data_IF_723900460796
#
_entry.id   IF_723900460796
#
_cell.length_a   1.000
_cell.length_b   1.000
_cell.length_c   1.000
_cell.angle_alpha   90.00
_cell.angle_beta   90.00
_cell.angle_gamma   90.00
#
_symmetry.space_group_name_H-M   'P 1'
#
loop_
_entity.id
_entity.type
_entity.pdbx_description
1 polymer ?
#
# COMPACT_ATOMS: atom_id res chain seq x y z
N UNK A 1 34.26 -28.30 -36.68
CA UNK A 1 34.60 -28.89 -36.23
C UNK A 1 33.21 -30.49 -37.13
N UNK A 2 32.23 -29.70 -36.87
CA UNK A 2 31.05 -31.09 -37.33
C UNK A 2 31.28 -31.06 -38.99
N UNK A 3 31.45 -29.91 -39.31
CA UNK A 3 32.15 -29.86 -41.22
C UNK A 3 33.60 -30.88 -41.61
N UNK A 4 34.05 -31.10 -40.75
CA UNK A 4 35.64 -31.48 -41.47
C UNK A 4 35.62 -33.10 -41.13
N UNK A 5 34.14 -33.96 -40.72
CA UNK A 5 34.08 -35.12 -40.23
C UNK A 5 33.29 -35.13 -41.39
N UNK A 6 32.56 -34.88 -41.83
CA UNK A 6 31.78 -34.92 -43.33
C UNK A 6 29.80 -35.24 -42.87
N UNK A 7 29.60 -34.84 -41.26
CA UNK A 7 28.70 -35.07 -40.58
C UNK A 7 27.54 -34.14 -41.19
N UNK A 8 26.95 -33.93 -42.59
CA UNK A 8 26.12 -33.35 -43.15
C UNK A 8 24.74 -32.88 -42.22
N UNK A 9 24.68 -31.60 -41.58
CA UNK A 9 23.33 -31.61 -40.45
C UNK A 9 23.07 -32.22 -38.87
N UNK A 10 24.14 -33.30 -38.89
CA UNK A 10 24.56 -33.44 -37.42
C UNK A 10 24.35 -32.50 -36.25
N UNK A 11 23.34 -32.27 -35.44
CA UNK A 11 23.37 -31.51 -34.15
C UNK A 11 24.49 -32.02 -33.45
N UNK A 12 25.39 -30.42 -32.75
CA UNK A 12 26.15 -30.99 -31.98
C UNK A 12 26.12 -32.15 -30.77
N UNK A 13 24.74 -31.98 -30.23
CA UNK A 13 24.46 -32.90 -29.03
C UNK A 13 24.27 -34.31 -29.79
N UNK A 14 23.95 -34.82 -31.24
CA UNK A 14 24.28 -35.91 -31.81
C UNK A 14 25.36 -36.56 -32.01
N UNK A 15 26.15 -35.57 -32.48
CA UNK A 15 27.88 -35.70 -32.80
C UNK A 15 28.01 -36.05 -30.97
N UNK A 16 28.27 -35.45 -29.83
CA UNK A 16 28.53 -35.60 -28.58
C UNK A 16 28.25 -37.24 -28.11
N UNK A 17 26.81 -37.41 -27.98
CA UNK A 17 26.35 -38.84 -28.12
C UNK A 17 27.10 -40.05 -28.31
N UNK A 18 27.19 -39.25 -29.41
CA UNK A 18 28.03 -40.35 -30.27
C UNK A 18 29.34 -40.87 -29.71
N UNK A 19 30.22 -39.55 -29.01
CA UNK A 19 31.88 -39.37 -28.64
C UNK A 19 31.40 -40.53 -27.07
N UNK A 20 30.69 -39.74 -26.46
CA UNK A 20 30.23 -40.33 -25.38
C UNK A 20 29.85 -42.14 -25.41
N UNK A 21 29.26 -42.40 -26.60
CA UNK A 21 28.97 -43.98 -26.44
C UNK A 21 30.52 -44.86 -26.95
N UNK A 22 31.23 -43.56 -27.51
CA UNK A 22 32.22 -44.31 -27.65
C UNK A 22 33.73 -44.43 -26.54
N UNK A 23 32.95 -44.05 -25.31
CA UNK A 23 34.19 -43.69 -24.45
C UNK A 23 35.25 -42.23 -24.60
N UNK A 24 34.80 -41.91 -25.57
CA UNK A 24 35.79 -40.88 -25.88
C UNK A 24 35.83 -39.33 -24.69
N UNK A 25 36.89 -38.63 -24.54
CA UNK A 25 36.22 -37.37 -24.21
C UNK A 25 35.44 -36.38 -24.70
N UNK A 26 34.55 -35.70 -24.30
CA UNK A 26 33.22 -35.14 -24.62
C UNK A 26 33.42 -33.76 -24.31
N UNK A 27 34.67 -33.59 -23.08
CA UNK A 27 34.36 -31.90 -22.32
C UNK A 27 34.90 -30.90 -23.19
N UNK A 28 35.15 -31.31 -24.64
CA UNK A 28 35.10 -30.12 -25.06
C UNK A 28 34.40 -29.61 -26.16
N UNK A 29 32.98 -30.72 -25.86
CA UNK A 29 31.76 -30.02 -26.30
C UNK A 29 31.04 -29.23 -25.79
N UNK A 30 31.43 -28.09 -25.91
CA UNK A 30 30.76 -26.63 -24.95
C UNK A 30 29.85 -26.03 -25.94
N UNK A 31 28.63 -25.89 -25.01
CA UNK A 31 27.62 -24.64 -26.18
C UNK A 31 27.87 -23.77 -26.01
N UNK A 32 27.21 -22.76 -25.82
CA UNK A 32 27.35 -20.98 -26.04
C UNK A 32 27.26 -20.83 -24.16
N UNK A 33 27.35 -21.77 -23.12
CA UNK A 33 27.52 -21.84 -22.11
C UNK A 33 29.11 -21.76 -21.49
N UNK A 34 29.56 -20.91 -20.59
CA UNK A 34 30.81 -20.78 -19.93
C UNK A 34 31.44 -22.03 -18.74
N UNK A 35 30.55 -22.17 -18.57
CA UNK A 35 30.29 -23.01 -16.94
C UNK A 35 29.96 -24.59 -17.67
N UNK A 36 30.54 -26.30 -17.30
CA UNK A 36 29.81 -27.60 -16.68
C UNK A 36 28.91 -27.64 -15.80
N UNK A 37 28.20 -28.80 -16.08
CA UNK A 37 27.35 -28.89 -14.81
C UNK A 37 28.15 -29.55 -14.12
N UNK A 38 29.59 -29.97 -13.87
CA UNK A 38 29.84 -29.81 -12.46
C UNK A 38 30.22 -28.64 -11.62
N UNK A 39 30.78 -27.80 -12.71
CA UNK A 39 30.71 -26.46 -12.26
C UNK A 39 29.69 -25.41 -11.44
N UNK A 40 28.61 -26.22 -12.17
CA UNK A 40 27.48 -25.43 -11.13
C UNK A 40 27.04 -26.12 -10.46
N UNK A 41 27.34 -27.37 -9.83
CA UNK A 41 26.81 -28.16 -8.85
C UNK A 41 27.59 -27.89 -7.59
N UNK A 42 29.36 -27.60 -7.79
CA UNK A 42 29.97 -27.27 -7.01
C UNK A 42 29.85 -25.37 -6.53
N UNK A 43 29.98 -25.14 -7.73
CA UNK A 43 28.76 -23.45 -7.29
C UNK A 43 27.52 -23.51 -6.52
N UNK A 44 26.55 -24.10 -6.88
CA UNK A 44 25.19 -24.55 -5.37
C UNK A 44 25.10 -25.10 -4.63
N UNK A 45 26.71 -26.18 -4.72
CA UNK A 45 26.18 -26.76 -2.88
C UNK A 45 27.18 -25.65 -2.26
N UNK A 46 28.49 -25.07 -2.67
CA UNK A 46 28.98 -24.37 -1.48
C UNK A 46 28.46 -22.40 -1.51
N UNK A 47 27.91 -21.88 -2.09
CA UNK A 47 27.90 -20.66 -1.71
C UNK A 47 25.93 -20.44 -1.35
N UNK A 48 25.44 -19.82 -0.82
CA UNK A 48 24.70 -19.24 0.36
C UNK A 48 23.42 -18.00 -0.71
N UNK A 49 23.80 -18.04 -1.96
CA UNK A 49 22.97 -17.00 -2.89
C UNK A 49 23.25 -17.26 -4.16
N UNK A 50 21.84 -16.78 -5.03
CA UNK A 50 22.54 -16.91 -6.40
C UNK A 50 23.55 -16.03 -7.40
N UNK A 51 23.26 -14.74 -6.55
CA UNK A 51 24.57 -13.78 -6.45
C UNK A 51 25.60 -14.28 -6.69
N UNK A 52 26.40 -15.35 -5.53
CA UNK A 52 27.30 -15.95 -5.03
C UNK A 52 27.48 -17.03 -5.92
N UNK A 53 26.84 -17.47 -6.80
CA UNK A 53 26.77 -18.73 -7.83
C UNK A 53 27.31 -18.00 -9.61
N UNK A 54 26.45 -16.78 -9.63
CA UNK A 54 26.64 -15.87 -10.71
C UNK A 54 28.29 -15.83 -10.85
N UNK A 55 28.67 -14.98 -9.70
CA UNK A 55 30.43 -14.48 -9.27
C UNK A 55 31.27 -15.87 -9.14
N UNK A 56 30.90 -17.03 -9.08
CA UNK A 56 31.63 -18.58 -9.05
C UNK A 56 31.47 -18.75 -9.94
N UNK A 57 30.76 -18.75 -11.30
CA UNK A 57 30.80 -19.13 -12.37
C UNK A 57 31.40 -18.33 -13.29
N UNK A 58 32.24 -16.95 -13.00
CA UNK A 58 32.54 -15.95 -13.67
C UNK A 58 31.67 -15.62 -14.81
N UNK A 59 30.04 -15.16 -14.26
CA UNK A 59 29.39 -14.51 -14.78
C UNK A 59 28.33 -13.27 -14.19
N UNK A 60 28.18 -12.03 -15.16
CA UNK A 60 27.58 -10.87 -13.95
C UNK A 60 25.94 -11.15 -14.41
N UNK A 61 26.19 -10.58 -12.59
CA UNK A 61 24.77 -10.57 -11.85
C UNK A 61 23.75 -9.87 -12.59
N UNK A 62 22.95 -10.65 -13.34
CA UNK A 62 21.84 -10.58 -14.24
C UNK A 62 20.93 -11.22 -13.75
N UNK A 63 19.52 -10.08 -14.51
CA UNK A 63 18.08 -11.03 -14.75
C UNK A 63 18.20 -12.58 -15.15
N UNK A 64 19.10 -12.27 -16.45
CA UNK A 64 18.99 -13.33 -17.54
C UNK A 64 20.08 -14.64 -16.86
N UNK A 65 20.90 -14.37 -16.30
CA UNK A 65 22.07 -14.88 -16.29
C UNK A 65 21.25 -15.98 -15.01
N UNK A 66 20.68 -15.29 -13.76
CA UNK A 66 20.37 -15.90 -12.89
C UNK A 66 19.27 -16.63 -13.38
N UNK A 67 17.86 -16.04 -14.05
CA UNK A 67 17.13 -17.51 -14.92
C UNK A 67 17.84 -18.50 -15.59
N UNK A 68 19.03 -18.46 -16.29
CA UNK A 68 19.19 -19.09 -17.15
C UNK A 68 20.19 -20.54 -15.67
N UNK A 69 20.73 -19.92 -14.82
CA UNK A 69 21.48 -20.74 -13.85
C UNK A 69 20.40 -21.76 -13.17
N UNK A 70 19.23 -21.07 -12.91
CA UNK A 70 17.89 -21.58 -12.26
C UNK A 70 17.54 -22.59 -12.81
N UNK A 71 17.51 -22.47 -14.26
CA UNK A 71 16.74 -23.39 -14.85
C UNK A 71 17.66 -24.76 -15.06
N UNK A 72 19.20 -24.67 -14.91
CA UNK A 72 19.67 -25.51 -15.28
C UNK A 72 19.98 -26.09 -14.21
N UNK A 73 20.01 -25.58 -12.71
CA UNK A 73 19.76 -26.29 -11.38
C UNK A 73 18.44 -27.49 -11.52
N UNK A 74 17.53 -26.83 -11.84
CA UNK A 74 16.12 -27.26 -11.57
C UNK A 74 16.22 -28.42 -12.38
N UNK A 75 16.60 -28.30 -13.86
CA UNK A 75 16.88 -29.57 -14.75
C UNK A 75 17.68 -30.71 -13.70
N UNK A 76 19.15 -30.44 -13.43
CA UNK A 76 20.07 -31.17 -12.47
C UNK A 76 19.38 -31.64 -11.75
N UNK A 77 18.02 -31.46 -10.68
CA UNK A 77 17.57 -32.10 -9.40
C UNK A 77 18.14 -31.50 -8.21
N UNK A 78 19.38 -30.14 -8.91
CA UNK A 78 19.78 -29.62 -7.22
C UNK A 78 18.81 -28.99 -6.48
N UNK A 79 19.28 -29.30 -5.17
CA UNK A 79 18.99 -28.52 -4.13
C UNK A 79 19.71 -27.15 -4.03
N UNK A 80 18.65 -26.11 -4.21
CA UNK A 80 18.74 -24.58 -4.90
C UNK A 80 17.86 -24.12 -3.20
N UNK A 81 17.67 -24.58 -2.15
CA UNK A 81 16.54 -23.98 -1.22
C UNK A 81 17.23 -22.60 -0.68
N UNK A 82 18.78 -23.25 0.04
CA UNK A 82 19.59 -22.81 0.51
C UNK A 82 19.75 -20.86 -0.23
N UNK A 83 19.69 -20.87 -1.09
CA UNK A 83 20.53 -20.09 -2.31
C UNK A 83 19.26 -19.03 -2.57
N UNK A 84 18.33 -19.45 -1.98
CA UNK A 84 17.27 -18.55 -1.47
C UNK A 84 17.50 -17.40 -0.72
N UNK A 85 17.82 -16.20 -0.86
CA UNK A 85 17.63 -15.10 0.28
C UNK A 85 16.69 -14.60 1.08
N UNK A 86 15.33 -15.82 1.17
CA UNK A 86 14.52 -15.95 1.35
C UNK A 86 14.08 -16.99 2.09
N UNK A 87 14.85 -17.25 2.97
CA UNK A 87 14.75 -18.18 4.30
C UNK A 87 13.46 -16.97 5.06
N UNK A 88 12.43 -17.04 4.55
CA UNK A 88 10.98 -16.74 5.48
C UNK A 88 11.01 -17.54 6.39
N UNK A 89 12.06 -16.69 7.62
CA UNK A 89 11.63 -17.15 8.80
C UNK A 89 10.30 -16.42 9.13
N UNK A 90 9.53 -17.08 9.60
CA UNK A 90 8.21 -15.96 9.42
C UNK A 90 8.00 -14.93 10.87
N UNK A 91 7.60 -13.54 10.64
CA UNK A 91 8.29 -12.78 11.63
C UNK A 91 8.10 -12.77 13.17
N UNK A 92 8.58 -13.32 13.55
CA UNK A 92 8.03 -13.41 15.14
C UNK A 92 7.05 -12.15 15.48
N UNK A 93 5.73 -12.16 16.04
CA UNK A 93 4.81 -11.47 16.37
C UNK A 93 5.33 -10.65 17.13
N UNK A 94 5.50 -9.21 16.94
CA UNK A 94 6.34 -8.67 17.23
C UNK A 94 4.97 -7.31 17.53
N UNK A 95 4.41 -6.63 18.16
CA UNK A 95 3.40 -5.86 18.24
C UNK A 95 3.96 -4.93 17.22
N UNK A 96 2.99 -4.42 16.01
CA UNK A 96 3.32 -3.60 15.27
C UNK A 96 2.75 -2.13 15.69
N UNK A 97 2.43 -2.33 16.86
CA UNK A 97 2.08 -1.23 17.23
C UNK A 97 1.92 -1.19 18.84
N UNK A 98 3.17 -0.35 19.18
CA UNK A 98 3.44 -0.26 20.78
C UNK A 98 2.44 0.25 21.61
N UNK A 99 2.44 1.61 20.90
CA UNK A 99 1.92 3.39 21.45
C UNK A 99 0.22 3.25 21.20
N UNK A 100 -0.40 3.87 22.32
CA UNK A 100 -1.56 4.09 21.87
C UNK A 100 -1.80 5.01 21.15
N UNK A 101 -2.96 4.89 20.10
CA UNK A 101 -3.21 6.09 18.82
C UNK A 101 -2.92 7.54 19.55
N UNK A 102 -2.04 8.59 18.77
CA UNK A 102 -2.36 10.03 19.26
C UNK A 102 -3.19 10.42 18.74
N UNK A 103 -3.80 11.40 19.38
CA UNK A 103 -5.31 12.09 19.10
C UNK A 103 -4.91 13.28 17.96
N UNK A 104 -3.94 13.99 18.15
CA UNK A 104 -3.52 14.74 17.54
C UNK A 104 -3.45 14.77 15.86
N UNK A 105 -3.46 13.01 15.33
CA UNK A 105 -3.57 12.74 14.22
C UNK A 105 -4.64 12.53 13.84
N UNK A 106 -5.99 12.49 14.61
CA UNK A 106 -7.42 12.42 14.55
C UNK A 106 -7.32 13.52 13.16
N UNK A 107 -6.79 14.28 13.12
CA UNK A 107 -7.35 15.74 11.89
C UNK A 107 -6.88 15.09 10.62
N UNK A 108 -5.92 14.58 10.62
CA UNK A 108 -4.90 13.70 9.25
C UNK A 108 -6.21 12.73 9.63
N UNK A 109 -6.66 11.40 9.82
CA UNK A 109 -7.81 10.51 9.68
C UNK A 109 -9.21 10.99 9.71
N UNK A 110 -9.31 12.06 9.99
CA UNK A 110 -11.07 12.45 9.98
C UNK A 110 -11.55 12.27 9.07
N UNK A 111 -10.67 12.64 7.64
CA UNK A 111 -11.45 12.29 6.16
C UNK A 111 -11.68 10.88 5.74
N UNK A 112 -10.69 10.13 5.75
CA UNK A 112 -10.58 9.08 5.45
C UNK A 112 -11.80 8.23 6.84
N UNK A 113 -11.93 8.35 7.78
CA UNK A 113 -12.81 7.78 9.01
C UNK A 113 -14.20 8.08 8.18
N UNK A 114 -14.75 9.52 8.05
CA UNK A 114 -16.18 10.15 7.83
C UNK A 114 -16.47 9.59 6.15
N UNK A 115 -15.55 9.33 5.20
CA UNK A 115 -15.41 8.54 3.98
C UNK A 115 -16.14 6.86 4.35
N UNK A 116 -15.33 6.05 4.94
CA UNK A 116 -15.74 4.91 5.66
C UNK A 116 -17.13 4.91 5.95
N UNK A 117 -17.23 6.47 7.07
CA UNK A 117 -19.34 6.07 7.54
C UNK A 117 -19.89 5.68 6.89
N UNK A 118 -19.86 6.67 5.86
CA UNK A 118 -20.61 7.42 5.23
C UNK A 118 -20.80 5.73 4.04
N UNK A 119 -19.50 5.51 3.99
CA UNK A 119 -19.62 4.08 3.04
C UNK A 119 -20.42 2.68 3.53
N UNK A 120 -20.06 2.66 4.24
CA UNK A 120 -20.92 1.48 5.77
C UNK A 120 -22.56 2.21 6.09
N UNK A 121 -22.77 3.22 5.80
CA UNK A 121 -24.10 3.47 5.87
C UNK A 121 -24.76 3.52 4.01
N UNK A 122 -24.20 2.97 3.41
CA UNK A 122 -24.64 2.65 1.92
C UNK A 122 -24.56 4.02 1.40
N UNK A 123 -23.89 5.10 1.69
CA UNK A 123 -24.21 6.51 1.04
C UNK A 123 -22.67 6.38 0.09
N UNK A 124 -22.41 6.15 -0.69
CA UNK A 124 -21.41 6.74 -2.11
C UNK A 124 -21.02 8.27 -1.72
N UNK A 125 -19.43 7.98 -1.68
CA UNK A 125 -18.98 9.13 -1.79
C UNK A 125 -17.90 9.31 -2.78
N UNK A 126 -17.92 10.97 -2.92
CA UNK A 126 -16.91 11.43 -4.06
C UNK A 126 -15.78 12.41 -3.88
N UNK A 127 -14.65 12.60 -3.61
CA UNK A 127 -13.46 13.23 -3.05
C UNK A 127 -13.11 14.20 -4.09
N UNK A 128 -13.02 15.37 -4.08
CA UNK A 128 -12.95 16.45 -5.25
C UNK A 128 -11.30 16.32 -5.46
N UNK A 129 -11.09 16.45 -6.75
CA UNK A 129 -9.43 16.81 -6.79
C UNK A 129 -8.61 17.83 -7.09
N UNK A 130 -9.52 19.14 -6.42
CA UNK A 130 -8.96 20.42 -6.61
C UNK A 130 -9.74 20.84 -5.15
N UNK A 131 -9.18 21.30 -4.44
CA UNK A 131 -9.97 22.41 -3.26
C UNK A 131 -11.23 22.86 -3.45
N UNK A 132 -12.19 22.53 -2.81
CA UNK A 132 -13.47 23.10 -2.53
C UNK A 132 -13.44 23.36 -1.93
N UNK A 133 -14.68 24.36 -1.02
CA UNK A 133 -15.85 24.86 0.20
C UNK A 133 -15.88 23.92 1.08
N UNK A 134 -16.05 22.01 0.43
CA UNK A 134 -16.33 20.99 0.88
C UNK A 134 -15.61 19.88 0.93
N UNK A 135 -15.19 18.91 1.56
CA UNK A 135 -13.90 18.13 1.68
C UNK A 135 -14.89 16.87 0.66
N UNK A 136 -16.03 16.89 0.88
CA UNK A 136 -16.67 15.45 -0.29
C UNK A 136 -18.13 15.73 -0.60
N UNK A 137 -18.27 15.22 -2.02
CA UNK A 137 -19.82 14.99 -1.97
C UNK A 137 -20.09 13.61 -1.75
N UNK A 138 -21.36 13.15 -0.76
CA UNK A 138 -22.37 12.57 -0.57
C UNK A 138 -22.92 12.17 -1.07
N UNK A 139 -23.65 11.08 -1.77
CA UNK A 139 -25.12 10.34 -2.08
C UNK A 139 -26.18 10.17 -1.30
N UNK A 140 -26.82 11.10 -0.26
CA UNK A 140 -28.02 11.15 0.36
C UNK A 140 -29.08 10.60 -0.30
N UNK A 141 -30.12 9.68 0.38
CA UNK A 141 -31.33 9.55 -0.15
C UNK A 141 -32.08 10.47 -1.00
N UNK A 142 -31.79 12.02 -0.41
CA UNK A 142 -32.58 13.09 -1.12
C UNK A 142 -31.80 14.00 -1.64
N UNK A 143 -30.58 13.93 -2.28
CA UNK A 143 -29.65 13.44 -3.19
C UNK A 143 -28.21 14.18 -2.74
N UNK A 144 -27.83 14.16 -3.45
CA UNK A 144 -26.08 14.95 -3.66
C UNK A 144 -26.15 16.11 -2.73
N UNK A 145 -25.20 15.92 -1.35
CA UNK A 145 -24.67 17.13 -0.59
C UNK A 145 -23.18 17.11 -0.65
N UNK A 146 -22.96 18.18 -0.20
CA UNK A 146 -21.78 18.62 0.00
C UNK A 146 -21.48 19.28 1.19
N UNK A 147 -20.34 18.20 1.47
CA UNK A 147 -19.86 18.08 2.95
C UNK A 147 -18.37 18.32 3.55
N UNK A 148 -18.71 19.22 4.60
CA UNK A 148 -17.05 19.71 4.73
C UNK A 148 -16.52 18.82 6.23
N UNK A 149 -15.88 18.52 6.28
CA UNK A 149 -14.88 17.25 7.66
C UNK A 149 -14.46 18.30 7.86
N UNK A 150 -14.49 17.66 10.00
CA UNK A 150 -13.86 18.74 10.65
C UNK A 150 -13.61 17.29 11.88
N UNK A 151 -12.47 17.60 12.49
CA UNK A 151 -12.36 17.16 13.67
C UNK A 151 -11.91 18.08 15.10
N UNK A 152 -11.94 17.57 15.95
CA UNK A 152 -11.77 18.19 17.17
C UNK A 152 -11.02 17.12 18.55
N UNK A 153 -9.98 17.86 18.81
CA UNK A 153 -9.38 17.24 20.35
C UNK A 153 -9.44 18.05 21.10
N UNK A 154 -10.21 19.66 20.82
CA UNK A 154 -9.87 20.63 21.75
C UNK A 154 -11.05 20.78 22.47
N UNK A 155 -11.26 20.75 23.72
CA UNK A 155 -12.52 21.06 24.79
C UNK A 155 -12.58 22.78 25.17
N UNK A 156 -13.68 23.07 25.91
CA UNK A 156 -14.20 24.18 26.27
C UNK A 156 -13.53 24.10 27.82
N UNK A 157 -13.60 25.49 28.58
CA UNK A 157 -13.31 25.86 29.84
C UNK A 157 -13.63 24.40 30.47
N UNK A 158 -15.45 24.56 30.33
CA UNK A 158 -16.36 23.88 31.00
C UNK A 158 -16.16 22.25 30.61
N UNK A 159 -14.84 21.24 30.35
CA UNK A 159 -14.62 19.97 29.64
C UNK A 159 -15.73 19.70 28.31
N UNK A 160 -16.51 20.92 27.84
CA UNK A 160 -17.08 20.35 26.44
C UNK A 160 -16.04 20.34 25.36
N UNK A 161 -16.56 19.29 23.88
CA UNK A 161 -15.96 19.15 22.46
C UNK A 161 -16.43 20.44 22.13
N UNK A 162 -15.23 21.34 21.69
CA UNK A 162 -15.22 22.83 20.60
C UNK A 162 -14.69 22.45 19.32
N UNK A 163 -15.33 23.12 18.39
CA UNK A 163 -14.81 22.81 17.12
C UNK A 163 -15.15 24.10 16.79
N UNK A 164 -13.76 24.12 15.80
CA UNK A 164 -13.64 25.82 14.59
C UNK A 164 -14.62 25.45 13.76
N UNK A 165 -15.49 25.96 12.71
CA UNK A 165 -16.36 25.29 11.60
C UNK A 165 -16.56 26.85 10.64
N UNK A 166 -15.67 27.97 10.91
CA UNK A 166 -15.34 28.61 10.01
C UNK A 166 -14.60 28.47 9.11
N UNK A 167 -14.18 29.35 8.33
CA UNK A 167 -13.49 29.53 6.76
C UNK A 167 -12.43 30.92 6.95
N UNK A 168 -11.24 30.98 6.87
CA UNK A 168 -10.93 32.07 6.10
C UNK A 168 -10.90 32.42 5.17
N UNK A 169 -11.07 33.98 4.77
CA UNK A 169 -11.10 34.07 3.28
C UNK A 169 -10.11 34.15 2.61
N UNK A 170 -10.37 33.96 1.10
CA UNK A 170 -9.01 33.52 0.22
C UNK A 170 -8.33 34.90 0.00
N UNK A 171 -7.79 35.17 1.19
CA UNK A 171 -6.56 36.64 1.66
C UNK A 171 -5.65 35.62 1.69
N UNK A 172 -4.22 36.35 1.23
CA UNK A 172 -2.75 36.04 1.96
C UNK A 172 -2.80 36.28 2.89
N UNK A 173 -3.65 37.47 4.04
CA UNK A 173 -3.30 37.62 5.12
C UNK A 173 -4.02 37.00 6.56
N UNK A 174 -3.07 35.94 6.57
CA UNK A 174 -3.76 34.67 7.73
C UNK A 174 -3.63 35.08 9.13
N UNK A 175 -3.77 36.56 9.30
CA UNK A 175 -4.42 37.59 10.64
C UNK A 175 -6.24 37.36 10.08
N UNK A 176 -6.65 37.11 9.07
CA UNK A 176 -7.88 37.52 8.79
C UNK A 176 -9.37 36.76 9.48
N UNK A 177 -10.12 37.51 10.23
CA UNK A 177 -10.82 36.73 10.87
C UNK A 177 -11.81 35.63 10.09
N UNK A 178 -12.04 34.67 10.95
CA UNK A 178 -12.73 33.29 10.56
C UNK A 178 -14.18 33.59 10.05
N UNK A 179 -14.62 33.70 8.97
CA UNK A 179 -15.87 34.00 7.96
C UNK A 179 -16.93 32.13 8.33
N UNK A 180 -18.24 32.42 8.46
CA UNK A 180 -19.04 31.26 8.33
C UNK A 180 -19.11 30.69 6.71
N UNK A 181 -19.62 29.61 6.58
CA UNK A 181 -19.84 29.01 5.42
C UNK A 181 -21.00 29.33 4.90
N UNK A 182 -20.79 29.90 3.40
CA UNK A 182 -22.29 29.87 2.65
C UNK A 182 -22.96 28.67 2.79
N UNK A 183 -24.91 28.96 2.94
CA UNK A 183 -25.44 27.45 3.13
C UNK A 183 -25.94 27.30 1.92
N UNK A 184 -25.26 28.25 0.55
CA UNK A 184 -25.49 27.83 -0.77
C UNK A 184 -24.14 26.95 -1.72
N UNK A 185 -23.41 26.74 -0.68
CA UNK A 185 -21.99 26.14 -1.24
C UNK A 185 -21.53 25.22 0.07
N UNK A 186 -21.83 24.96 1.18
CA UNK A 186 -22.26 23.23 1.56
C UNK A 186 -23.42 22.97 2.92
N UNK A 187 -23.57 21.87 2.56
CA UNK A 187 -25.16 21.05 3.06
C UNK A 187 -24.77 21.25 4.65
N UNK A 188 -23.31 20.49 5.14
CA UNK A 188 -23.31 19.82 6.34
C UNK A 188 -21.86 19.95 6.54
N UNK A 189 -21.59 20.12 7.86
CA UNK A 189 -20.05 19.86 8.66
C UNK A 189 -20.68 18.38 8.95
N UNK A 190 -19.63 17.25 8.73
CA UNK A 190 -19.10 16.24 10.06
C UNK A 190 -18.16 16.41 10.77
N UNK A 191 -18.15 16.36 12.03
CA UNK A 191 -17.53 16.53 13.03
C UNK A 191 -17.26 15.30 13.95
N UNK A 192 -15.79 14.86 13.81
CA UNK A 192 -15.22 13.89 14.61
C UNK A 192 -14.81 14.55 16.05
N UNK A 193 -15.10 14.12 17.12
CA UNK A 193 -14.06 14.79 18.43
C UNK A 193 -13.43 13.35 18.90
N UNK A 194 -12.32 13.81 20.11
CA UNK A 194 -11.21 13.35 20.46
C UNK A 194 -11.87 11.76 21.92
N UNK A 195 -13.41 12.03 22.06
CA UNK A 195 -13.73 10.12 21.81
C UNK A 195 -13.79 9.52 20.95
N UNK A 196 -13.94 10.33 19.76
CA UNK A 196 -14.68 9.68 18.52
C UNK A 196 -16.42 9.50 18.26
N UNK A 197 -16.97 10.35 18.79
CA UNK A 197 -17.94 10.65 18.32
C UNK A 197 -18.15 11.33 17.33
N UNK A 198 -19.32 11.22 16.47
CA UNK A 198 -19.57 11.63 15.24
C UNK A 198 -20.62 12.52 14.48
N UNK A 199 -20.54 13.82 14.31
CA UNK A 199 -21.45 14.80 14.58
C UNK A 199 -22.12 14.52 12.88
N UNK A 200 -23.39 15.06 12.56
CA UNK A 200 -23.48 15.45 10.84
C UNK A 200 -24.25 16.79 11.23
N UNK A 201 -23.76 17.88 10.96
CA UNK A 201 -24.77 19.17 11.28
C UNK A 201 -25.18 19.99 10.12
N UNK A 202 -26.30 20.47 9.80
CA UNK A 202 -26.35 20.95 8.60
C UNK A 202 -26.07 22.20 9.12
N UNK A 203 -25.90 23.08 7.66
CA UNK A 203 -25.32 24.44 7.86
C UNK A 203 -26.13 25.56 8.20
N UNK A 204 -27.54 25.57 8.00
CA UNK A 204 -28.23 26.27 8.10
C UNK A 204 -28.46 26.29 9.86
N UNK A 205 -28.45 24.39 10.87
CA UNK A 205 -28.97 24.63 12.23
C UNK A 205 -27.54 25.94 12.76
N UNK A 206 -26.01 26.43 12.21
CA UNK A 206 -25.32 26.59 12.86
C UNK A 206 -25.55 28.23 13.20
N UNK A 207 -26.51 28.83 12.55
CA UNK A 207 -26.64 30.30 12.03
C UNK A 207 -25.30 30.95 12.20
N UNK A 208 -24.70 30.85 11.41
CA UNK A 208 -23.40 31.87 10.99
C UNK A 208 -22.56 31.87 11.62
N UNK A 209 -22.56 30.84 12.63
CA UNK A 209 -21.39 30.70 14.06
C UNK A 209 -20.01 30.11 13.20
N UNK A 210 -19.05 30.60 13.65
CA UNK A 210 -17.75 30.26 13.31
C UNK A 210 -16.77 28.88 13.81
N UNK A 211 -17.17 28.66 15.67
CA UNK A 211 -17.23 27.87 16.56
C UNK A 211 -18.00 27.90 16.99
N UNK A 212 -18.50 26.04 17.45
CA UNK A 212 -19.38 25.78 18.36
C UNK A 212 -19.05 24.48 19.47
N UNK A 213 -19.52 24.07 20.27
CA UNK A 213 -19.91 23.46 21.24
C UNK A 213 -20.39 22.20 20.93
N UNK A 214 -19.89 21.38 21.13
CA UNK A 214 -21.17 20.14 20.51
C UNK A 214 -21.61 19.62 20.90
N UNK A 215 -21.27 19.20 22.58
CA UNK A 215 -22.49 18.75 23.41
C UNK A 215 -23.65 19.66 23.03
N UNK A 216 -24.00 20.93 22.57
CA UNK A 216 -24.95 21.83 22.27
C UNK A 216 -25.99 21.38 21.33
N UNK A 217 -25.40 20.24 20.60
CA UNK A 217 -26.11 19.98 18.87
C UNK A 217 -26.50 18.20 19.30
N UNK A 218 -26.99 18.13 20.43
CA UNK A 218 -26.95 16.41 21.10
C UNK A 218 -28.08 15.10 19.92
N UNK A 219 -28.57 16.17 19.73
CA UNK A 219 -29.51 15.73 18.19
C UNK A 219 -29.21 15.06 16.63
N UNK A 220 -27.88 15.87 16.87
CA UNK A 220 -27.16 15.82 15.68
C UNK A 220 -25.83 14.97 15.72
N UNK A 221 -25.74 14.41 16.96
CA UNK A 221 -24.88 12.94 17.18
C UNK A 221 -25.66 11.83 16.14
N UNK A 222 -24.73 11.24 15.14
CA UNK A 222 -25.08 10.37 14.41
C UNK A 222 -23.83 9.11 14.79
N UNK A 223 -23.40 9.08 15.41
CA UNK A 223 -22.62 7.70 15.89
C UNK A 223 -21.57 7.76 16.92
N UNK A 224 -20.68 6.58 16.47
CA UNK A 224 -19.20 7.14 17.21
C UNK A 224 -18.47 5.91 16.07
N UNK A 225 -16.93 6.26 15.95
CA UNK A 225 -16.25 5.46 15.04
C UNK A 225 -16.05 4.35 15.62
N UNK A 226 -15.67 3.73 16.78
CA UNK A 226 -16.59 2.84 17.77
C UNK A 226 -17.18 1.75 17.52
N UNK A 227 -18.44 2.04 16.96
CA UNK A 227 -19.63 1.75 16.27
C UNK A 227 -19.85 1.20 14.98
N UNK A 228 -18.38 2.04 14.08
CA UNK A 228 -18.70 1.74 12.69
C UNK A 228 -18.92 0.41 12.33
N UNK A 229 -18.97 -0.66 12.72
CA UNK A 229 -18.69 -1.68 12.79
C UNK A 229 -20.33 -2.44 13.50
N UNK A 230 -20.62 -1.76 14.24
CA UNK A 230 -21.65 -2.31 15.27
C UNK A 230 -23.09 -1.89 14.12
N UNK A 231 -24.11 -3.17 14.02
CA UNK A 231 -25.60 -2.41 13.63
C UNK A 231 -25.81 -1.20 14.21
N UNK A 232 -26.53 -0.65 13.55
CA UNK A 232 -27.42 0.75 14.54
C UNK A 232 -28.12 -0.24 15.30
N UNK A 233 -28.36 0.48 16.63
CA UNK A 233 -29.40 -0.12 17.72
C UNK A 233 -30.90 0.17 17.11
#
# INVERSE_FOLDING_TARGET
>A
MAEALGLAKSSTNRVRHHAERLELDTSHFRGKRKWSDQELRTAVAEEDSWAGVNRRLGLVDSYESRVKIKGHAIRLGLDVSHLSQRAYAPPSPKPLFREAPDPKRLRIAAEPIAVAWFTMHGMSVAVPSEPREYDVLVTFPDGIKRVQIKSTTSRASDGKWQVGIGRRPYSLDKSARKVPYDPDLLDYFLVINGMGDIYLLPVGALAGRTGIVLDSYPEYKVGSTASLFAPSP
#
